data_IF_740929306338
#
_entry.id   IF_740929306338
#
_cell.length_a   1.000
_cell.length_b   1.000
_cell.length_c   1.000
_cell.angle_alpha   90.00
_cell.angle_beta   90.00
_cell.angle_gamma   90.00
#
_symmetry.space_group_name_H-M   'P 1'
#
loop_
_entity.id
_entity.type
_entity.pdbx_description
1 polymer ?
#
# COMPACT_ATOMS: atom_id res chain seq x y z
N UNK A 1 -16.68 9.49 -16.43
CA UNK A 1 -15.62 9.11 -17.14
C UNK A 1 -15.22 7.92 -16.80
N UNK A 2 -15.16 6.58 -17.36
CA UNK A 2 -14.67 5.30 -16.57
C UNK A 2 -13.12 6.09 -17.42
N UNK A 3 -12.07 5.98 -16.33
CA UNK A 3 -10.89 5.85 -16.38
C UNK A 3 -10.21 4.82 -17.49
N UNK A 4 -9.69 4.65 -18.55
CA UNK A 4 -9.04 3.85 -19.46
C UNK A 4 -8.60 2.65 -19.29
N UNK A 5 -9.16 1.49 -18.91
CA UNK A 5 -7.97 0.13 -18.05
C UNK A 5 -6.75 0.37 -18.69
N UNK A 6 -5.77 0.65 -17.45
CA UNK A 6 -4.38 0.78 -17.74
C UNK A 6 -4.22 -1.43 -18.88
N UNK A 7 -3.37 -1.16 -19.54
CA UNK A 7 -2.82 -2.47 -20.22
C UNK A 7 -1.63 -2.10 -20.70
N UNK A 8 -0.94 -3.55 -20.91
CA UNK A 8 0.03 -3.92 -20.70
C UNK A 8 0.40 -4.99 -21.84
N UNK A 9 1.71 -5.19 -22.66
CA UNK A 9 2.07 -6.00 -23.10
C UNK A 9 2.89 -7.60 -22.09
N UNK A 10 2.62 -8.50 -21.50
CA UNK A 10 3.07 -10.02 -20.97
C UNK A 10 4.54 -9.71 -21.38
N UNK A 11 4.88 -9.68 -22.63
CA UNK A 11 6.23 -9.91 -22.66
C UNK A 11 7.23 -8.75 -22.36
N UNK A 12 6.46 -7.10 -22.90
CA UNK A 12 7.51 -6.07 -22.09
C UNK A 12 6.48 -5.49 -21.21
N UNK A 13 6.07 -6.32 -19.88
CA UNK A 13 5.47 -5.40 -19.07
C UNK A 13 5.91 -4.26 -18.32
N UNK A 14 6.85 -3.91 -18.89
CA UNK A 14 8.19 -2.31 -18.32
C UNK A 14 7.15 -1.51 -19.54
N UNK A 15 6.39 -1.80 -20.64
CA UNK A 15 5.30 -0.75 -21.24
C UNK A 15 3.98 -0.75 -20.89
N UNK A 16 3.82 0.41 -20.50
CA UNK A 16 2.38 0.52 -19.81
C UNK A 16 1.70 1.66 -21.04
N UNK A 17 0.30 0.97 -21.09
CA UNK A 17 -0.63 1.56 -22.36
C UNK A 17 -1.49 2.11 -21.71
N UNK A 18 -2.00 3.60 -21.43
CA UNK A 18 -3.06 4.58 -21.07
C UNK A 18 -4.03 4.81 -22.43
N UNK A 19 -4.45 4.58 -22.61
CA UNK A 19 -5.68 4.70 -23.78
C UNK A 19 -4.58 4.73 -25.20
N UNK A 20 -4.22 5.92 -26.01
CA UNK A 20 -3.42 6.05 -27.10
C UNK A 20 -1.94 6.21 -26.66
N UNK A 21 -1.71 6.83 -25.28
CA UNK A 21 -0.16 6.90 -24.74
C UNK A 21 0.47 5.83 -24.57
N UNK A 22 1.54 5.48 -25.03
CA UNK A 22 2.64 4.31 -24.60
C UNK A 22 3.47 5.37 -23.40
N UNK A 23 3.88 4.99 -22.09
CA UNK A 23 5.02 4.67 -21.42
C UNK A 23 5.61 3.38 -20.89
N UNK A 24 6.84 3.77 -21.58
CA UNK A 24 8.44 2.94 -21.14
C UNK A 24 8.81 3.47 -19.70
N UNK A 25 9.05 2.61 -18.78
CA UNK A 25 9.25 2.25 -17.62
C UNK A 25 10.50 2.49 -17.25
N UNK A 26 11.21 1.49 -18.09
CA UNK A 26 12.56 1.06 -18.18
C UNK A 26 13.05 0.27 -19.69
N UNK A 27 14.15 -0.43 -19.47
CA UNK A 27 14.66 -0.91 -20.88
C UNK A 27 14.77 -2.45 -20.38
N UNK A 28 14.52 -3.59 -21.24
CA UNK A 28 14.67 -4.80 -21.02
C UNK A 28 16.84 -5.35 -21.92
N UNK A 29 16.92 -5.46 -21.01
CA UNK A 29 18.70 -6.12 -21.40
C UNK A 29 18.33 -7.64 -21.66
N UNK A 30 17.58 -8.07 -21.76
CA UNK A 30 17.31 -9.45 -22.52
C UNK A 30 16.86 -10.82 -20.94
N UNK A 31 17.48 -10.67 -20.10
CA UNK A 31 17.39 -10.70 -18.58
C UNK A 31 16.38 -10.59 -17.91
N UNK A 32 16.98 -9.05 -17.46
CA UNK A 32 15.93 -8.27 -16.17
C UNK A 32 15.22 -6.61 -16.96
N UNK A 33 14.13 -6.67 -16.34
CA UNK A 33 14.09 -5.14 -16.46
C UNK A 33 14.84 -3.87 -15.74
N UNK A 34 15.28 -3.04 -16.42
CA UNK A 34 16.05 -2.37 -15.81
C UNK A 34 15.36 -0.80 -15.66
N UNK A 35 14.44 -0.75 -14.86
CA UNK A 35 13.14 0.10 -14.16
C UNK A 35 14.29 1.90 -14.55
N UNK A 36 13.59 2.70 -14.55
CA UNK A 36 14.41 3.91 -14.62
C UNK A 36 13.31 4.95 -14.01
N UNK A 37 13.93 5.12 -13.36
CA UNK A 37 12.99 6.18 -12.08
C UNK A 37 12.67 7.66 -12.58
N UNK A 38 13.21 8.51 -13.93
CA UNK A 38 12.49 9.22 -14.25
C UNK A 38 11.63 9.08 -15.15
N UNK A 39 11.44 7.86 -15.61
CA UNK A 39 10.37 7.63 -16.69
C UNK A 39 9.22 7.02 -15.47
N UNK A 40 9.41 5.91 -14.55
CA UNK A 40 8.24 5.76 -14.30
C UNK A 40 7.38 7.42 -13.19
N UNK A 41 8.29 8.40 -12.63
CA UNK A 41 7.84 9.39 -12.14
C UNK A 41 7.38 10.16 -13.08
N UNK A 42 7.18 10.15 -14.37
CA UNK A 42 6.60 10.89 -15.64
C UNK A 42 5.14 9.96 -15.93
N UNK A 43 5.46 8.62 -15.92
CA UNK A 43 3.98 7.73 -15.80
C UNK A 43 3.33 7.77 -14.41
N UNK A 44 3.62 7.73 -13.13
CA UNK A 44 2.65 8.31 -12.33
C UNK A 44 2.38 9.44 -11.76
N UNK A 45 2.96 10.21 -12.50
CA UNK A 45 2.46 11.59 -12.62
C UNK A 45 1.20 11.44 -13.74
N UNK A 46 1.31 11.45 -14.81
CA UNK A 46 0.17 11.02 -15.94
C UNK A 46 -0.92 10.36 -15.20
N UNK A 47 -0.58 8.93 -14.87
CA UNK A 47 -1.60 8.04 -13.86
C UNK A 47 -2.40 8.47 -12.89
N UNK A 48 -1.64 9.03 -12.13
CA UNK A 48 -2.56 9.80 -11.08
C UNK A 48 -3.17 11.42 -11.02
N UNK A 49 -3.17 11.77 -12.39
CA UNK A 49 -3.73 12.71 -12.81
C UNK A 49 -5.07 11.93 -13.60
N UNK A 50 -5.40 11.16 -13.97
CA UNK A 50 -6.09 9.84 -14.41
C UNK A 50 -6.82 9.54 -13.58
N UNK A 51 -6.54 8.89 -12.30
CA UNK A 51 -7.16 8.48 -10.67
C UNK A 51 -8.04 9.56 -9.79
N UNK A 52 -6.99 10.75 -10.24
CA UNK A 52 -7.01 11.46 -8.83
C UNK A 52 -7.35 13.37 -9.48
N UNK A 53 -7.12 13.21 -10.47
CA UNK A 53 -7.80 14.52 -11.65
C UNK A 53 -6.69 15.45 -12.05
N UNK A 54 -6.46 16.42 -12.88
CA UNK A 54 -5.85 17.07 -13.33
C UNK A 54 -4.57 17.87 -12.28
N UNK A 55 -5.39 17.92 -11.39
CA UNK A 55 -4.80 18.97 -10.00
C UNK A 55 -3.80 18.03 -9.92
N UNK A 56 -3.78 16.74 -9.80
CA UNK A 56 -2.20 15.63 -9.28
C UNK A 56 -1.05 15.93 -9.66
N UNK A 57 -0.24 16.08 -8.25
CA UNK A 57 1.27 16.49 -8.86
C UNK A 57 2.07 15.59 -8.10
N UNK A 58 3.44 15.27 -8.40
CA UNK A 58 4.71 14.28 -7.55
C UNK A 58 5.25 15.99 -6.66
N UNK A 59 5.59 15.68 -5.88
CA UNK A 59 6.75 17.05 -5.39
C UNK A 59 7.74 16.51 -5.12
N UNK A 60 8.79 17.03 -5.32
CA UNK A 60 10.29 17.24 -5.44
C UNK A 60 10.74 16.31 -3.84
N UNK A 61 9.95 17.63 -2.69
CA UNK A 61 10.30 16.70 -1.74
C UNK A 61 10.21 15.36 -0.90
N UNK A 62 9.20 14.51 -1.67
CA UNK A 62 9.16 13.39 -1.63
C UNK A 62 9.72 12.33 -2.37
N UNK A 63 10.61 12.83 -3.37
CA UNK A 63 11.69 12.48 -4.63
C UNK A 63 11.66 10.88 -3.82
N UNK A 64 12.86 11.23 -2.68
CA UNK A 64 13.33 9.90 -2.29
C UNK A 64 12.25 9.14 -1.62
N UNK A 65 11.25 9.42 -0.88
CA UNK A 65 9.73 8.59 -0.45
C UNK A 65 9.75 7.76 -1.82
N UNK A 66 9.39 8.15 -2.93
CA UNK A 66 8.56 7.63 -3.76
C UNK A 66 10.14 7.04 -4.49
N UNK A 67 10.91 6.91 -4.80
CA UNK A 67 12.67 6.11 -5.12
C UNK A 67 12.17 4.96 -4.27
N UNK A 68 11.76 5.08 -2.92
CA UNK A 68 12.05 4.24 -2.10
C UNK A 68 10.59 2.87 -2.66
N UNK A 69 9.49 3.54 -2.22
CA UNK A 69 8.53 2.70 -2.49
C UNK A 69 8.47 2.69 -4.34
N UNK A 70 8.92 2.99 -5.24
CA UNK A 70 9.13 2.38 -6.51
C UNK A 70 9.95 1.12 -6.55
N UNK A 71 10.95 1.50 -5.89
CA UNK A 71 12.22 0.62 -5.76
C UNK A 71 11.59 -0.88 -4.98
N UNK A 72 10.22 -0.90 -3.99
CA UNK A 72 9.98 -1.83 -3.86
C UNK A 72 9.03 -2.34 -4.35
N UNK A 73 8.23 -2.13 -5.00
CA UNK A 73 7.03 -2.50 -6.14
C UNK A 73 7.84 -3.00 -7.03
N UNK A 74 8.93 -2.59 -8.15
CA UNK A 74 9.50 -3.17 -8.89
C UNK A 74 10.82 -4.27 -8.72
N UNK A 75 10.49 -4.60 -7.39
CA UNK A 75 11.33 -5.34 -6.52
C UNK A 75 12.79 -5.40 -6.52
N UNK A 76 13.20 -4.16 -7.08
CA UNK A 76 14.73 -4.12 -6.96
C UNK A 76 15.52 -4.37 -5.60
N UNK A 77 15.51 -5.49 -5.34
CA UNK A 77 16.03 -6.72 -4.10
C UNK A 77 17.42 -5.42 -3.71
N UNK A 78 18.38 -4.97 -4.32
CA UNK A 78 19.84 -4.41 -3.98
C UNK A 78 19.48 -2.69 -4.06
N UNK A 79 18.26 -2.39 -4.60
CA UNK A 79 18.49 -1.03 -3.73
C UNK A 79 17.44 -1.05 -2.97
N UNK A 80 16.39 -1.75 -2.52
CA UNK A 80 15.21 -2.44 -1.05
C UNK A 80 16.63 -2.49 -0.02
N UNK A 81 17.44 -3.06 0.11
CA UNK A 81 18.71 -3.43 0.49
C UNK A 81 19.45 -2.22 1.28
N UNK A 82 19.54 -1.15 0.12
CA UNK A 82 20.05 0.50 1.23
C UNK A 82 19.18 1.09 1.37
N UNK A 83 18.05 0.63 2.11
CA UNK A 83 17.04 1.18 2.65
C UNK A 83 16.53 0.31 3.86
N UNK A 84 16.86 -0.61 3.81
CA UNK A 84 16.77 -1.72 5.21
C UNK A 84 15.40 -2.09 4.81
N UNK A 85 15.12 -2.13 3.26
CA UNK A 85 13.06 -2.66 3.14
C UNK A 85 13.44 -4.33 2.97
N UNK A 86 12.97 -5.38 3.05
CA UNK A 86 12.78 -6.55 2.70
C UNK A 86 11.64 -6.64 1.66
N UNK A 87 12.14 -6.75 0.07
CA UNK A 87 10.83 -7.29 -0.72
C UNK A 87 9.51 -8.36 -0.13
N UNK A 88 9.77 -9.26 0.76
CA UNK A 88 8.94 -10.01 1.19
C UNK A 88 8.02 -9.75 1.94
N UNK A 89 8.92 -8.62 2.88
CA UNK A 89 7.54 -7.70 4.07
C UNK A 89 6.30 -7.10 3.22
N UNK A 90 5.46 -6.66 4.10
CA UNK A 90 4.24 -5.52 3.86
C UNK A 90 5.34 -4.35 3.43
N UNK A 91 3.81 -3.21 3.65
CA UNK A 91 4.19 -1.48 3.45
C UNK A 91 3.36 -1.07 5.17
N UNK A 92 3.89 -0.73 5.73
CA UNK A 92 3.36 0.11 6.52
C UNK A 92 3.79 1.73 6.17
N UNK A 93 3.07 2.30 6.02
CA UNK A 93 3.06 3.43 5.53
C UNK A 93 2.54 4.47 6.41
N UNK A 94 3.16 5.68 7.04
CA UNK A 94 3.00 6.30 8.21
C UNK A 94 3.25 7.54 7.55
N UNK A 95 2.85 8.53 8.24
CA UNK A 95 3.06 10.02 8.22
C UNK A 95 1.80 10.88 8.59
N UNK A 96 1.61 12.00 8.08
CA UNK A 96 0.72 13.09 8.58
C UNK A 96 -0.28 12.81 7.85
N UNK A 97 -1.94 14.08 8.11
CA UNK A 97 -2.93 13.34 7.07
C UNK A 97 -2.78 14.12 5.97
N UNK A 98 -2.93 13.80 4.88
CA UNK A 98 -2.77 14.85 3.70
C UNK A 98 -2.04 14.53 2.96
N UNK A 99 -0.98 13.78 3.27
CA UNK A 99 1.10 13.71 2.73
C UNK A 99 0.55 13.09 1.85
N UNK A 100 -0.31 11.93 1.22
CA UNK A 100 -0.36 11.11 0.37
C UNK A 100 -0.32 9.56 0.25
N UNK A 101 -0.42 9.05 1.18
CA UNK A 101 -0.20 7.97 1.46
C UNK A 101 -1.47 6.94 1.20
N UNK A 102 -2.25 7.48 0.83
CA UNK A 102 -3.28 6.50 0.51
C UNK A 102 -3.45 6.58 -1.20
N UNK A 103 -2.98 7.79 -1.82
CA UNK A 103 -3.17 8.01 -3.24
C UNK A 103 -1.62 7.14 -3.68
N UNK A 104 -0.61 7.19 -3.19
CA UNK A 104 0.37 6.62 -3.25
C UNK A 104 0.42 4.55 -3.43
N UNK A 105 -0.59 4.63 -2.41
CA UNK A 105 -0.61 3.24 -2.36
C UNK A 105 -1.82 2.57 -2.82
N UNK A 106 -3.01 3.82 -4.01
CA UNK A 106 -3.56 3.55 -5.08
C UNK A 106 -2.68 3.25 -6.33
N UNK A 107 -1.34 4.08 -6.47
CA UNK A 107 -1.11 4.86 -7.41
C UNK A 107 -0.08 3.62 -7.74
N UNK A 108 1.21 3.19 -6.84
CA UNK A 108 2.16 2.39 -7.14
C UNK A 108 1.86 1.01 -7.65
N UNK A 109 1.04 0.42 -7.73
CA UNK A 109 0.40 -1.24 -7.98
C UNK A 109 0.32 -1.01 -9.80
N UNK A 110 0.37 0.14 -10.57
CA UNK A 110 0.42 0.41 -11.76
C UNK A 110 1.76 0.49 -11.96
N UNK A 111 2.71 0.95 -11.43
CA UNK A 111 4.16 0.52 -12.20
C UNK A 111 4.35 -0.98 -12.61
N UNK A 112 3.63 -1.81 -11.95
CA UNK A 112 3.93 -3.27 -12.10
C UNK A 112 2.71 -4.20 -12.99
N UNK A 113 2.09 -3.85 -13.56
CA UNK A 113 0.84 -4.44 -13.62
C UNK A 113 0.68 -6.05 -13.99
N UNK A 114 2.21 -6.69 -14.30
CA UNK A 114 1.50 -7.91 -14.42
C UNK A 114 2.33 -8.47 -12.72
N UNK A 115 2.47 -7.87 -11.93
CA UNK A 115 2.16 -8.74 -10.67
C UNK A 115 0.87 -8.11 -10.09
N UNK A 116 0.71 -9.49 -9.28
CA UNK A 116 -0.60 -9.12 -8.93
C UNK A 116 -0.55 -8.20 -7.40
N UNK A 117 -1.58 -7.60 -7.57
CA UNK A 117 -1.93 -6.14 -6.64
C UNK A 117 -2.71 -6.79 -5.58
N UNK A 118 -3.29 -6.17 -5.20
CA UNK A 118 -3.76 -6.09 -3.31
C UNK A 118 -5.16 -5.48 -3.62
N UNK A 119 -6.20 -6.05 -2.57
CA UNK A 119 -7.65 -5.37 -2.27
C UNK A 119 -7.26 -4.38 -1.16
N UNK A 120 -7.50 -2.82 -1.63
CA UNK A 120 -7.94 -1.52 -1.10
C UNK A 120 -8.77 -1.66 -0.07
N UNK A 121 -8.65 -1.81 0.89
CA UNK A 121 -9.74 -1.93 1.88
C UNK A 121 -9.74 -0.70 2.73
N UNK A 122 -10.51 0.02 3.37
CA UNK A 122 -10.37 1.15 4.39
C UNK A 122 -10.55 0.61 5.64
N UNK A 123 -10.01 0.53 6.47
CA UNK A 123 -10.62 -0.03 8.13
C UNK A 123 -11.34 0.23 8.54
N UNK A 124 -11.75 1.46 8.33
CA UNK A 124 -13.67 2.09 9.04
C UNK A 124 -14.85 0.77 8.18
N UNK A 125 -14.97 0.67 7.06
CA UNK A 125 -15.57 -0.11 6.29
C UNK A 125 -15.53 -1.62 7.11
N UNK A 126 -14.08 -2.03 7.44
CA UNK A 126 -14.24 -3.45 8.19
C UNK A 126 -14.76 -3.69 9.58
N UNK A 127 -14.68 -2.47 9.86
CA UNK A 127 -15.51 -2.37 11.43
C UNK A 127 -16.82 -2.29 10.85
N UNK A 128 -17.20 -1.52 10.25
CA UNK A 128 -18.89 -1.10 9.58
C UNK A 128 -19.35 -2.37 9.60
N UNK A 129 -18.44 -3.37 8.55
CA UNK A 129 -18.73 -4.53 8.12
C UNK A 129 -18.97 -5.45 9.58
N UNK A 130 -18.30 -5.65 10.35
CA UNK A 130 -18.56 -6.52 12.09
C UNK A 130 -19.85 -5.80 12.87
N UNK A 131 -19.68 -4.75 12.55
CA UNK A 131 -21.39 -4.71 13.81
C UNK A 131 -22.22 -5.33 12.90
N UNK A 132 -22.27 -5.22 11.74
CA UNK A 132 -23.58 -6.17 11.11
C UNK A 132 -23.38 -7.47 10.91
N UNK A 133 -22.48 -8.52 10.99
CA UNK A 133 -22.11 -9.63 10.46
C UNK A 133 -21.11 -10.27 11.34
N UNK A 134 -20.55 -9.60 12.65
CA UNK A 134 -19.71 -10.38 13.82
C UNK A 134 -18.42 -10.86 13.10
N UNK A 135 -18.26 -11.72 13.78
CA UNK A 135 -16.85 -12.60 13.70
C UNK A 135 -16.84 -13.11 12.19
N UNK A 136 -17.44 -13.18 11.90
CA UNK A 136 -17.65 -13.66 10.32
C UNK A 136 -17.04 -12.19 9.19
N UNK A 137 -17.29 -11.16 9.66
CA UNK A 137 -15.77 -10.38 9.00
C UNK A 137 -14.87 -10.44 9.27
N UNK A 138 -14.03 -10.99 10.40
CA UNK A 138 -12.48 -11.45 10.66
C UNK A 138 -12.44 -12.55 9.74
N UNK A 139 -13.05 -13.46 10.03
CA UNK A 139 -12.81 -14.79 8.99
C UNK A 139 -12.67 -14.57 7.71
N UNK A 140 -13.24 -13.44 7.16
CA UNK A 140 -13.70 -12.80 5.57
C UNK A 140 -11.75 -12.70 5.58
N UNK A 141 -10.69 -12.56 6.65
CA UNK A 141 -9.92 -11.74 6.12
C UNK A 141 -8.53 -13.12 6.49
N UNK A 142 -8.86 -14.08 6.72
CA UNK A 142 -8.33 -15.29 6.84
C UNK A 142 -7.80 -16.15 5.18
N UNK A 143 -8.38 -15.09 3.88
CA UNK A 143 -8.41 -15.55 3.00
C UNK A 143 -6.58 -15.43 2.38
N UNK A 144 -6.48 -16.05 1.02
CA UNK A 144 -5.10 -16.41 0.63
C UNK A 144 -5.08 -14.36 -0.90
N UNK A 145 -5.50 -13.91 -0.25
CA UNK A 145 -5.48 -12.77 -1.04
C UNK A 145 -4.58 -11.51 -0.29
N UNK A 146 -3.92 -10.81 -1.25
CA UNK A 146 -3.22 -9.45 -0.50
C UNK A 146 -4.50 -8.60 -0.38
N UNK A 147 -3.76 -7.55 0.80
CA UNK A 147 -4.41 -6.45 1.47
C UNK A 147 -3.76 -5.35 1.31
N UNK A 148 -4.74 -4.44 1.17
CA UNK A 148 -3.68 -2.73 1.18
C UNK A 148 -4.72 -2.27 2.62
N UNK A 149 -4.89 -2.05 3.82
CA UNK A 149 -5.28 -1.86 4.53
C UNK A 149 -5.29 -0.25 4.63
N UNK A 150 -6.18 0.67 4.54
CA UNK A 150 -6.44 2.09 4.67
C UNK A 150 -6.56 2.69 6.06
N UNK A 151 -6.03 3.55 5.96
CA UNK A 151 -6.41 4.42 7.33
C UNK A 151 -6.77 3.35 8.74
N UNK A 152 -5.51 2.74 9.15
CA UNK A 152 -5.29 2.24 10.52
C UNK A 152 -5.60 3.03 11.17
N UNK A 153 -6.36 2.99 12.14
CA UNK A 153 -6.02 3.80 13.66
C UNK A 153 -7.34 5.09 13.66
N UNK A 154 -8.14 5.17 12.75
CA UNK A 154 -9.34 5.78 12.44
C UNK A 154 -10.71 5.47 13.15
N UNK A 155 -10.47 3.86 12.35
CA UNK A 155 -11.67 3.04 12.84
C UNK A 155 -11.90 2.90 14.42
N UNK A 156 -13.68 3.05 14.52
CA UNK A 156 -14.35 2.88 15.68
C UNK A 156 -13.80 1.19 16.68
N UNK A 157 -13.92 1.29 17.86
CA UNK A 157 -14.14 -0.08 18.33
C UNK A 157 -15.61 -0.78 17.78
N UNK A 158 -15.30 -2.00 17.20
CA UNK A 158 -15.99 -2.61 16.91
C UNK A 158 -17.44 -3.56 18.06
N UNK A 159 -19.05 -3.40 17.63
CA UNK A 159 -19.61 -3.99 18.76
C UNK A 159 -20.64 -4.99 18.27
N UNK A 160 -20.58 -5.66 19.01
CA UNK A 160 -21.47 -7.10 18.20
C UNK A 160 -22.24 -7.63 19.59
N UNK A 161 -23.66 -7.91 19.58
CA UNK A 161 -24.25 -8.43 20.39
C UNK A 161 -23.88 -7.12 21.87
N UNK A 162 -23.70 -6.05 21.69
CA UNK A 162 -22.88 -5.16 23.25
C UNK A 162 -21.61 -5.58 23.56
N UNK A 163 -20.95 -6.33 22.77
CA UNK A 163 -19.21 -6.41 23.59
C UNK A 163 -18.52 -5.46 22.24
N UNK A 164 -17.64 -5.24 23.07
CA UNK A 164 -16.67 -4.37 22.01
C UNK A 164 -15.25 -5.12 21.73
N UNK A 165 -14.82 -5.29 20.53
CA UNK A 165 -14.09 -6.13 19.61
C UNK A 165 -13.61 -5.10 19.14
N UNK A 166 -11.57 -5.36 19.00
CA UNK A 166 -10.63 -4.79 18.28
C UNK A 166 -10.55 -5.68 16.99
N UNK A 167 -11.24 -5.17 15.93
CA UNK A 167 -11.16 -6.02 14.41
C UNK A 167 -10.42 -5.84 14.13
N UNK A 168 -9.68 -4.92 13.90
CA UNK A 168 -8.55 -4.62 13.32
C UNK A 168 -7.49 -5.50 13.65
N UNK A 169 -7.28 -5.54 15.49
CA UNK A 169 -6.06 -6.44 16.30
C UNK A 169 -6.56 -7.77 15.71
N UNK A 170 -7.41 -8.18 15.53
CA UNK A 170 -7.66 -9.68 15.36
C UNK A 170 -7.39 -9.53 13.97
N UNK A 171 -8.03 -9.56 13.13
CA UNK A 171 -7.59 -9.59 12.11
C UNK A 171 -6.29 -9.22 11.58
N UNK A 172 -5.47 -8.34 11.95
CA UNK A 172 -3.76 -8.44 11.86
C UNK A 172 -3.00 -9.70 12.05
N UNK A 173 -3.53 -10.23 13.84
CA UNK A 173 -3.03 -11.79 14.14
C UNK A 173 -3.36 -12.80 12.81
N UNK A 174 -4.53 -12.65 12.39
CA UNK A 174 -4.96 -13.77 11.52
C UNK A 174 -3.97 -13.20 10.17
N UNK A 175 -3.88 -12.24 9.72
CA UNK A 175 -2.84 -12.09 8.54
C UNK A 175 -1.26 -12.15 8.75
N UNK A 176 -0.94 -11.93 10.18
CA UNK A 176 0.69 -12.48 10.67
C UNK A 176 0.95 -14.21 10.24
N UNK A 177 -0.43 -14.58 10.92
CA UNK A 177 -0.28 -16.30 10.47
C UNK A 177 -0.26 -16.70 9.24
N UNK A 178 -1.15 -16.33 8.32
CA UNK A 178 -1.38 -16.22 6.82
C UNK A 178 0.21 -16.02 6.27
N UNK A 179 0.71 -14.54 7.03
CA UNK A 179 2.27 -14.10 6.18
C UNK A 179 3.03 -15.15 6.66
N UNK A 180 3.57 -15.71 7.75
CA UNK A 180 4.08 -16.90 8.13
C UNK A 180 3.79 -18.57 7.14
N UNK A 181 2.44 -18.70 7.07
CA UNK A 181 2.47 -19.79 6.83
C UNK A 181 3.08 -19.84 4.79
N UNK A 182 2.11 -18.69 4.28
CA UNK A 182 1.73 -18.48 3.12
C UNK A 182 3.24 -17.47 2.22
N UNK A 183 3.62 -16.83 3.16
CA UNK A 183 4.55 -15.31 2.10
C UNK A 183 3.30 -14.36 1.68
N UNK A 184 1.94 -14.40 1.95
CA UNK A 184 0.72 -13.61 1.53
C UNK A 184 1.05 -12.25 2.64
N UNK A 185 1.52 -10.83 1.84
CA UNK A 185 1.45 -9.25 1.99
C UNK A 185 0.25 -8.98 2.37
N UNK A 186 0.27 -8.08 3.56
CA UNK A 186 -0.67 -7.10 3.72
C UNK A 186 -0.04 -5.64 3.91
N UNK A 187 -0.48 -4.57 3.30
CA UNK A 187 0.42 -3.29 3.63
C UNK A 187 -1.05 -2.56 4.25
N UNK A 188 -0.41 -1.32 5.19
CA UNK A 188 -1.60 -0.49 5.80
C UNK A 188 -0.98 1.16 5.61
N UNK A 189 -1.52 2.27 5.40
CA UNK A 189 -1.79 2.86 5.64
C UNK A 189 -2.13 3.43 6.74
N UNK A 190 -1.74 4.54 7.76
CA UNK A 190 -1.87 5.12 9.28
C UNK A 190 -1.09 6.62 9.49
N UNK A 191 -2.30 7.14 10.28
CA UNK A 191 -1.14 8.46 10.48
C UNK A 191 -0.36 8.01 12.43
N UNK A 192 -1.01 6.98 12.30
CA UNK A 192 0.07 6.45 13.82
C UNK A 192 1.40 6.20 13.67
N UNK A 193 1.73 6.59 14.95
CA UNK A 193 2.85 6.57 15.35
C UNK A 193 3.36 5.11 15.97
N UNK A 194 4.48 4.38 15.92
CA UNK A 194 4.81 3.34 16.66
C UNK A 194 4.13 2.92 18.25
N UNK A 195 3.95 4.43 18.86
CA UNK A 195 3.64 3.77 20.33
C UNK A 195 2.14 3.91 20.36
N UNK A 196 1.52 5.23 19.39
CA UNK A 196 -0.08 4.84 19.56
C UNK A 196 -0.66 4.04 18.84
N UNK A 197 0.11 3.00 17.47
CA UNK A 197 -0.49 2.34 17.29
C UNK A 197 -0.14 0.69 18.42
N UNK A 198 0.54 0.68 19.28
CA UNK A 198 0.67 0.18 20.64
C UNK A 198 -0.21 -0.26 21.43
N UNK A 199 -0.36 1.47 21.76
CA UNK A 199 -1.69 1.63 23.00
C UNK A 199 -3.25 1.27 21.99
N UNK A 200 -3.65 1.22 21.18
CA UNK A 200 -4.34 0.89 20.70
C UNK A 200 -4.77 -0.16 20.34
N UNK A 201 -3.87 -1.45 19.45
CA UNK A 201 -3.83 -2.28 19.58
C UNK A 201 -3.11 -3.78 20.12
N UNK A 202 -2.43 -2.96 21.22
CA UNK A 202 -1.67 -4.12 21.90
C UNK A 202 -0.04 -4.49 21.76
N UNK A 203 0.57 -4.52 23.13
CA UNK A 203 2.03 -5.30 22.66
C UNK A 203 2.24 -6.23 21.50
N UNK A 204 1.37 -7.07 21.16
CA UNK A 204 1.03 -8.49 21.16
C UNK A 204 0.62 -8.01 19.35
N UNK A 205 0.03 -7.26 19.29
CA UNK A 205 -0.49 -6.88 17.60
C UNK A 205 0.99 -6.19 17.25
N UNK A 206 1.87 -5.06 18.05
CA UNK A 206 2.71 -4.48 17.15
C UNK A 206 4.22 -5.21 17.46
N UNK A 207 3.85 -6.23 17.86
CA UNK A 207 4.91 -7.14 18.07
C UNK A 207 5.23 -8.07 16.79
N UNK A 208 3.94 -8.44 16.04
CA UNK A 208 3.76 -9.10 14.56
C UNK A 208 3.63 -8.13 13.77
N UNK A 209 3.75 -6.83 13.50
CA UNK A 209 3.78 -5.97 12.70
C UNK A 209 4.97 -5.43 12.20
N UNK A 210 5.86 -5.70 13.38
CA UNK A 210 7.60 -5.13 13.19
C UNK A 210 8.23 -6.75 12.36
N UNK A 211 7.61 -7.76 12.31
CA UNK A 211 7.98 -9.20 11.76
C UNK A 211 7.18 -8.90 10.23
N UNK A 212 5.92 -8.83 9.83
CA UNK A 212 5.24 -8.44 8.89
C UNK A 212 5.45 -7.31 7.93
N UNK A 213 6.28 -5.94 8.11
CA UNK A 213 5.85 -4.95 7.55
C UNK A 213 7.35 -4.22 7.48
N UNK A 214 7.83 -3.69 6.20
CA UNK A 214 8.55 -2.66 6.70
C UNK A 214 7.72 -0.53 6.82
N UNK A 215 8.88 -0.43 7.88
CA UNK A 215 8.45 0.97 8.00
C UNK A 215 8.72 1.83 7.11
N UNK A 216 7.80 3.14 6.66
CA UNK A 216 8.15 3.73 5.45
C UNK A 216 7.14 4.81 5.90
N UNK A 217 8.00 6.00 6.15
CA UNK A 217 7.50 7.00 7.07
C UNK A 217 7.85 8.21 5.59
N UNK A 218 6.79 9.16 5.57
CA UNK A 218 6.38 10.78 5.51
C UNK A 218 7.39 11.58 6.34
N UNK A 219 7.95 12.54 6.49
CA UNK A 219 8.40 13.49 7.05
C UNK A 219 7.17 13.81 8.17
N UNK A 220 7.45 14.19 9.55
CA UNK A 220 6.60 14.67 10.22
C UNK A 220 5.95 16.38 9.84
N UNK A 221 6.45 16.91 9.08
CA UNK A 221 6.74 18.48 8.72
C UNK A 221 6.04 18.20 7.39
N UNK A 222 5.22 16.97 6.89
CA UNK A 222 4.65 16.87 5.32
C UNK A 222 3.47 17.47 5.62
N UNK A 223 3.38 18.61 4.69
CA UNK A 223 2.41 19.76 4.61
C UNK A 223 0.82 18.50 4.25
N UNK A 224 -0.42 19.12 4.21
CA UNK A 224 -1.25 18.42 3.36
C UNK A 224 -1.35 18.63 1.92
N UNK A 225 -1.26 17.99 1.09
CA UNK A 225 -1.32 17.80 -0.37
C UNK A 225 -2.64 17.78 -1.29
N UNK A 226 -4.13 18.05 -0.35
CA UNK A 226 -5.29 18.45 -1.02
C UNK A 226 -5.69 19.67 -1.18
N UNK A 227 -4.70 20.46 -1.47
CA UNK A 227 -5.01 22.25 -1.33
C UNK A 227 -4.18 22.44 -2.88
#
# INVERSE_FOLDING_TARGET
MKTPDTTFDPKNPHIIIEGAVEYKLGTFDGSFIQYDFASIARYIDAKGKLLFGKNFKLYDEDKQLLYKLCSYFVADAVECKKYDIDIDKGLLLTGPVGCGKTTLMRLLPHIVPHKRGYNFIPCRNIVFGFNGIGFKMIQDYEDHKSYCFDDLGVEHVGRYYGKDCNVMGEILISRYDIFKQKGIKTHITTNLNADELQEKYGERVRSRMREMFNLVSFPSNSTDKRG
#
